data_IF_977593445307
#
_entry.id   IF_977593445307
#
_cell.length_a   1.000
_cell.length_b   1.000
_cell.length_c   1.000
_cell.angle_alpha   90.00
_cell.angle_beta   90.00
_cell.angle_gamma   90.00
#
_symmetry.space_group_name_H-M   'P 1'
#
loop_
_entity.id
_entity.type
_entity.pdbx_description
1 polymer ?
#
# COMPACT_ATOMS: atom_id res chain seq x y z
N UNK A 1 12.01 -10.23 2.36
CA UNK A 1 11.67 -10.06 3.54
C UNK A 1 10.59 -10.29 3.85
N UNK A 2 9.10 -11.09 4.12
CA UNK A 2 7.77 -10.74 4.14
C UNK A 2 7.67 -10.35 5.85
N UNK A 3 7.12 -8.82 5.78
CA UNK A 3 6.98 -8.97 6.97
C UNK A 3 5.62 -8.63 7.57
N UNK A 4 5.07 -9.61 8.30
CA UNK A 4 3.80 -10.06 8.70
C UNK A 4 3.41 -9.18 9.44
N UNK A 5 2.22 -8.72 9.47
CA UNK A 5 1.48 -8.01 10.42
C UNK A 5 0.57 -8.65 11.11
N UNK A 6 0.34 -8.91 12.76
CA UNK A 6 -0.55 -9.56 13.46
C UNK A 6 -1.59 -8.95 13.59
N UNK A 7 -2.75 -10.03 13.46
CA UNK A 7 -3.46 -10.27 13.86
C UNK A 7 -4.16 -10.30 15.34
N UNK A 8 -4.28 -9.38 16.50
CA UNK A 8 -4.91 -10.20 17.46
C UNK A 8 -5.97 -10.21 17.85
N UNK A 9 -6.86 -11.59 17.67
CA UNK A 9 -7.89 -11.48 18.51
C UNK A 9 -8.06 -12.71 19.74
N UNK A 10 -8.66 -12.27 20.92
CA UNK A 10 -8.78 -12.81 22.24
C UNK A 10 -7.94 -13.79 22.74
N UNK A 11 -6.41 -12.90 22.59
CA UNK A 11 -5.17 -13.71 23.11
C UNK A 11 -4.44 -14.75 22.33
N UNK A 12 -5.26 -15.54 21.52
CA UNK A 12 -4.10 -16.16 20.44
C UNK A 12 -4.00 -15.70 19.33
N UNK A 13 -2.87 -16.13 18.92
CA UNK A 13 -2.52 -15.94 17.24
C UNK A 13 -2.98 -17.22 16.53
N UNK A 14 -3.48 -16.82 15.63
CA UNK A 14 -4.10 -17.62 14.49
C UNK A 14 -2.99 -16.94 13.49
N UNK A 15 -1.86 -18.06 12.82
CA UNK A 15 -1.56 -18.03 11.21
C UNK A 15 -2.51 -18.32 10.19
N UNK A 16 -2.86 -17.42 9.47
CA UNK A 16 -3.37 -17.89 8.33
C UNK A 16 -2.42 -18.00 7.12
N UNK A 17 -2.10 -20.02 7.20
CA UNK A 17 -1.03 -20.16 5.95
C UNK A 17 -1.70 -20.11 4.24
N UNK A 18 -1.38 -19.14 3.88
CA UNK A 18 -1.47 -19.26 2.51
C UNK A 18 -0.28 -20.27 2.16
N UNK A 19 -1.49 -21.36 1.21
CA UNK A 19 -0.46 -22.54 1.00
C UNK A 19 0.11 -22.08 -0.33
N UNK A 20 1.45 -22.79 -0.39
CA UNK A 20 1.97 -22.64 -2.04
C UNK A 20 1.48 -22.45 -2.98
N UNK A 21 1.66 -20.84 -3.53
CA UNK A 21 1.25 -21.09 -5.87
C UNK A 21 2.72 -21.49 -5.73
N UNK A 22 3.23 -22.56 -6.30
CA UNK A 22 4.12 -21.87 -7.42
C UNK A 22 4.12 -21.25 -8.11
N UNK A 23 5.60 -20.59 -7.96
CA UNK A 23 6.41 -19.72 -9.03
C UNK A 23 6.33 -20.35 -10.89
N UNK A 24 5.35 -19.70 -11.62
CA UNK A 24 5.45 -19.99 -13.35
C UNK A 24 5.78 -18.50 -13.39
N UNK A 25 7.21 -18.25 -13.75
CA UNK A 25 7.93 -17.66 -14.70
C UNK A 25 7.71 -17.47 -16.06
N UNK A 26 6.28 -16.73 -15.91
CA UNK A 26 6.20 -16.25 -17.65
C UNK A 26 6.93 -14.97 -18.19
N UNK A 27 7.75 -15.02 -18.83
CA UNK A 27 8.47 -14.41 -19.65
C UNK A 27 7.78 -13.98 -20.85
N UNK A 28 6.56 -13.13 -21.03
CA UNK A 28 5.92 -12.70 -22.19
C UNK A 28 5.83 -11.45 -21.91
N UNK A 29 6.32 -10.10 -22.68
CA UNK A 29 6.67 -8.89 -22.95
C UNK A 29 4.89 -8.09 -23.28
N UNK A 30 4.00 -8.06 -22.25
CA UNK A 30 3.10 -7.43 -21.70
C UNK A 30 3.32 -6.35 -20.78
N UNK A 31 2.88 -5.11 -21.08
CA UNK A 31 2.67 -4.74 -19.66
C UNK A 31 1.80 -5.17 -18.40
N UNK A 32 2.34 -6.29 -17.68
CA UNK A 32 0.85 -6.49 -16.86
C UNK A 32 0.44 -6.11 -15.95
N UNK A 33 -1.03 -5.27 -15.70
CA UNK A 33 -0.57 -4.11 -14.67
C UNK A 33 -0.54 -4.53 -13.66
N UNK A 34 0.28 -3.50 -13.26
CA UNK A 34 0.80 -3.56 -11.58
C UNK A 34 -0.52 -4.51 -10.96
N UNK A 35 0.02 -5.20 -9.95
CA UNK A 35 -1.35 -5.48 -8.86
C UNK A 35 -1.61 -4.85 -7.97
N UNK A 36 -2.86 -4.94 -7.32
CA UNK A 36 -3.13 -4.58 -5.97
C UNK A 36 -2.30 -4.28 -4.71
N UNK A 37 -1.24 -5.34 -4.58
CA UNK A 37 -0.56 -5.87 -3.48
C UNK A 37 0.60 -4.62 -4.32
N UNK A 38 1.31 -4.84 -5.67
CA UNK A 38 2.39 -3.94 -5.66
C UNK A 38 1.81 -2.33 -5.65
N UNK A 39 0.76 -2.14 -5.75
CA UNK A 39 0.74 -0.85 -6.40
C UNK A 39 0.56 -0.18 -4.74
N UNK A 40 -0.06 -0.69 -3.67
CA UNK A 40 0.38 -0.20 -2.26
C UNK A 40 1.51 -0.69 -1.37
N UNK A 41 2.49 -1.04 -2.12
CA UNK A 41 3.90 -0.91 -1.92
C UNK A 41 3.94 0.38 -2.47
N UNK A 42 4.15 0.47 -3.73
CA UNK A 42 4.41 1.58 -4.16
C UNK A 42 4.61 2.79 -3.64
N UNK A 43 3.32 2.71 -3.82
CA UNK A 43 2.30 3.90 -2.32
C UNK A 43 3.48 4.38 -0.80
N UNK A 44 3.22 2.85 -0.24
CA UNK A 44 4.02 2.88 0.99
C UNK A 44 5.53 3.53 0.35
N UNK A 45 6.05 3.22 -0.85
CA UNK A 45 7.79 3.64 -0.64
C UNK A 45 7.71 5.09 -1.25
N UNK A 46 6.34 6.07 -1.96
CA UNK A 46 6.88 7.19 -2.27
C UNK A 46 6.30 8.15 -0.81
N UNK A 47 5.61 7.47 -0.06
CA UNK A 47 5.29 8.25 1.67
C UNK A 47 6.81 8.05 2.37
N UNK A 48 7.05 7.12 2.45
CA UNK A 48 8.48 7.18 3.02
C UNK A 48 9.59 7.64 2.44
N UNK A 49 9.58 8.27 0.75
CA UNK A 49 10.28 9.22 -0.07
C UNK A 49 10.12 10.38 0.21
N UNK A 50 8.62 10.45 0.95
CA UNK A 50 7.97 11.81 0.85
C UNK A 50 7.78 12.47 -0.31
N UNK A 51 7.48 11.41 -0.86
CA UNK A 51 6.91 11.93 -2.69
C UNK A 51 5.17 11.88 -2.76
N UNK A 52 5.12 13.38 -1.79
CA UNK A 52 3.54 13.21 -1.26
C UNK A 52 2.41 13.32 -2.93
N UNK A 53 2.70 14.10 -3.81
CA UNK A 53 2.22 14.31 -5.08
C UNK A 53 2.05 13.44 -5.67
N UNK A 54 3.00 12.28 -5.86
CA UNK A 54 2.97 11.52 -6.71
C UNK A 54 2.23 10.31 -6.09
N UNK A 55 2.58 9.89 -4.81
CA UNK A 55 2.08 9.09 -3.76
C UNK A 55 0.36 9.39 -3.39
N UNK A 56 -0.25 11.09 -3.72
CA UNK A 56 -1.62 11.04 -4.11
C UNK A 56 -2.19 10.26 -5.27
N UNK A 57 -1.45 10.88 -6.01
CA UNK A 57 -2.16 10.62 -7.78
C UNK A 57 -2.60 8.83 -7.67
N UNK A 58 -1.43 8.00 -7.72
CA UNK A 58 -1.50 6.83 -7.31
C UNK A 58 -2.61 6.16 -6.39
N UNK A 59 -2.92 6.89 -5.04
CA UNK A 59 -3.61 6.78 -4.40
C UNK A 59 -5.03 6.90 -4.12
N UNK A 60 -5.34 7.99 -5.08
CA UNK A 60 -6.72 8.23 -5.82
C UNK A 60 -7.12 7.01 -6.85
N UNK A 61 -6.00 7.08 -7.55
CA UNK A 61 -6.81 6.23 -8.52
C UNK A 61 -7.10 5.12 -8.10
N UNK A 62 -6.05 4.17 -6.98
CA UNK A 62 -6.57 2.94 -6.66
C UNK A 62 -7.80 2.77 -5.37
N UNK A 63 -8.29 4.27 -4.66
CA UNK A 63 -9.08 4.63 -3.84
C UNK A 63 -10.31 4.44 -4.48
N UNK A 64 -10.44 4.76 -6.14
CA UNK A 64 -11.23 4.91 -6.99
C UNK A 64 -11.74 3.30 -7.58
N UNK A 65 -10.84 2.52 -7.47
CA UNK A 65 -10.82 1.40 -8.05
C UNK A 65 -11.28 0.21 -6.67
N UNK A 66 -10.92 0.97 -5.54
CA UNK A 66 -11.32 0.12 -4.12
C UNK A 66 -11.43 0.59 -3.01
N UNK A 67 -12.71 1.44 -3.60
CA UNK A 67 -13.13 2.70 -2.13
C UNK A 67 -13.43 1.82 -0.85
N UNK A 68 -14.01 0.89 -0.46
CA UNK A 68 -13.62 -0.14 0.75
C UNK A 68 -12.46 -0.74 1.11
N UNK A 69 -11.29 -0.84 0.35
CA UNK A 69 -10.41 -1.58 0.88
C UNK A 69 -10.12 -0.55 1.76
N UNK A 70 -9.31 -1.80 2.88
CA UNK A 70 -8.98 -1.16 4.11
C UNK A 70 -7.37 -0.53 4.07
N UNK A 71 -6.90 -0.80 2.95
CA UNK A 71 -5.11 -1.11 3.22
C UNK A 71 -4.94 0.82 2.12
N UNK A 72 -5.47 0.78 1.33
CA UNK A 72 -5.42 2.20 0.29
C UNK A 72 -5.86 3.56 1.18
N UNK A 73 -7.11 3.15 2.51
CA UNK A 73 -7.46 3.49 3.45
C UNK A 73 -6.45 4.22 4.26
N UNK A 74 -5.94 3.15 4.72
CA UNK A 74 -4.60 3.69 5.73
C UNK A 74 -3.81 4.68 5.45
N UNK A 75 -3.11 3.80 4.19
CA UNK A 75 -2.69 4.56 3.06
C UNK A 75 -2.59 6.22 3.08
N UNK A 76 -4.43 6.57 2.77
CA UNK A 76 -4.28 7.92 2.87
C UNK A 76 -4.69 8.67 4.22
N UNK A 77 -5.08 7.68 4.95
CA UNK A 77 -4.76 8.18 6.55
C UNK A 77 -3.14 8.91 6.88
N UNK A 78 -2.18 7.92 6.50
CA UNK A 78 -0.72 8.36 6.72
C UNK A 78 -0.45 9.11 5.24
N UNK A 79 -0.74 9.48 4.70
CA UNK A 79 -0.47 10.86 3.35
C UNK A 79 -1.41 11.90 4.09
N UNK A 80 -2.57 12.16 4.43
CA UNK A 80 -2.99 13.10 5.13
C UNK A 80 -2.12 13.83 6.21
N UNK A 81 -2.15 12.68 7.22
CA UNK A 81 -0.96 13.11 8.33
C UNK A 81 0.41 13.70 7.79
N UNK A 82 1.21 13.21 7.09
CA UNK A 82 2.26 13.50 6.44
C UNK A 82 2.60 14.87 5.48
N UNK A 83 1.31 15.34 5.16
CA UNK A 83 0.82 16.51 4.16
C UNK A 83 0.21 17.53 4.81
N UNK A 84 -0.39 17.13 6.33
CA UNK A 84 -0.86 18.26 7.47
C UNK A 84 0.57 18.61 7.90
N UNK A 85 1.29 17.88 8.20
CA UNK A 85 2.96 18.65 8.86
C UNK A 85 3.69 19.14 7.54
N UNK A 86 3.60 18.70 6.51
CA UNK A 86 4.05 19.23 5.46
C UNK A 86 4.13 20.89 5.19
N UNK A 87 2.49 21.23 5.26
CA UNK A 87 1.69 22.21 5.38
C UNK A 87 1.99 23.42 6.74
N UNK A 88 2.30 22.64 7.42
CA UNK A 88 2.95 23.18 9.11
C UNK A 88 4.49 23.68 8.77
N UNK A 89 5.41 23.11 8.67
CA UNK A 89 6.50 23.30 8.86
C UNK A 89 7.31 23.73 7.37
N UNK A 90 6.46 23.59 6.18
CA UNK A 90 7.30 24.43 5.18
C UNK A 90 6.33 24.52 4.45
N UNK A 91 5.67 25.99 4.97
CA UNK A 91 4.86 26.84 4.25
C UNK A 91 5.19 27.31 3.50
N UNK A 92 4.49 26.99 1.90
CA UNK A 92 5.10 27.75 0.43
C UNK A 92 5.13 29.16 0.49
#
# INVERSE_FOLDING_TARGET
MNVLAPLLRDGKADFLIRADKDIVVDDDGFDDPMSFEDRCDEISDLLEQRLLDDARDLLQDLLEEFPHSAEPLFLMGTYLTMDHWRKIYNPS
#
